data_IF_080658344972
#
_entry.id   IF_080658344972
#
_cell.length_a   1.000
_cell.length_b   1.000
_cell.length_c   1.000
_cell.angle_alpha   90.00
_cell.angle_beta   90.00
_cell.angle_gamma   90.00
#
_symmetry.space_group_name_H-M   'P 1'
#
loop_
_entity.id
_entity.type
_entity.pdbx_description
1 polymer ?
#
# COMPACT_ATOMS: atom_id res chain seq x y z
N UNK A 1 89.34 5.42 48.09
CA UNK A 1 88.34 4.94 48.39
C UNK A 1 87.01 5.69 47.75
N UNK A 2 86.44 5.27 46.55
CA UNK A 2 85.61 5.90 45.69
C UNK A 2 84.12 5.06 45.94
N UNK A 3 82.93 6.18 46.47
CA UNK A 3 81.75 6.16 46.58
C UNK A 3 81.18 5.69 45.68
N UNK A 4 80.77 5.01 45.13
CA UNK A 4 79.50 4.85 44.04
C UNK A 4 78.10 5.18 44.89
N UNK A 5 76.95 6.27 44.28
CA UNK A 5 75.92 6.29 44.64
C UNK A 5 75.12 5.60 43.38
N UNK A 6 73.97 5.17 43.48
CA UNK A 6 73.01 4.80 42.74
C UNK A 6 72.07 6.03 42.55
N UNK A 7 71.88 6.16 40.52
CA UNK A 7 70.96 6.84 40.34
C UNK A 7 69.65 6.38 40.11
N UNK A 8 67.97 7.03 40.58
CA UNK A 8 67.46 6.25 40.34
C UNK A 8 66.61 6.32 39.04
N UNK A 9 65.72 4.82 38.98
CA UNK A 9 64.95 4.89 37.70
C UNK A 9 64.11 5.32 37.94
N UNK A 10 63.64 5.96 36.50
CA UNK A 10 62.08 6.71 35.76
C UNK A 10 61.81 6.08 35.85
N UNK A 11 60.64 5.62 36.32
CA UNK A 11 59.60 4.34 35.68
C UNK A 11 58.74 5.06 34.55
N UNK A 12 58.54 5.19 33.29
CA UNK A 12 58.15 5.46 32.29
C UNK A 12 56.59 4.17 32.24
N UNK A 13 55.47 5.27 32.89
CA UNK A 13 54.07 4.72 32.41
C UNK A 13 53.43 5.13 31.71
N UNK A 14 53.66 4.14 30.13
CA UNK A 14 52.85 3.78 29.00
C UNK A 14 51.54 3.89 29.27
N UNK A 15 50.92 5.32 29.01
CA UNK A 15 49.32 5.28 29.12
C UNK A 15 48.57 5.30 27.73
N UNK A 16 48.19 3.63 27.57
CA UNK A 16 48.11 3.17 26.26
C UNK A 16 46.62 3.42 26.12
N UNK A 17 46.20 4.72 25.39
CA UNK A 17 45.18 5.11 24.71
C UNK A 17 44.16 4.55 24.18
N UNK A 18 43.40 3.13 24.65
CA UNK A 18 42.34 2.76 24.12
C UNK A 18 41.62 3.38 22.98
N UNK A 19 41.75 3.53 21.99
CA UNK A 19 41.12 4.26 21.00
C UNK A 19 39.55 3.14 20.90
N UNK A 20 38.60 3.38 21.29
CA UNK A 20 37.55 2.42 21.35
C UNK A 20 36.20 2.97 19.92
N UNK A 21 36.64 1.91 18.70
CA UNK A 21 36.09 2.91 17.70
C UNK A 21 34.55 2.49 18.02
N UNK A 22 33.96 3.83 17.99
CA UNK A 22 32.11 3.85 17.98
C UNK A 22 32.08 3.36 16.61
N UNK A 23 31.58 2.59 16.63
CA UNK A 23 30.88 1.67 15.61
C UNK A 23 29.16 2.19 15.63
N UNK A 24 29.16 3.26 14.84
CA UNK A 24 27.97 4.20 14.92
C UNK A 24 26.83 2.91 14.16
N UNK A 25 25.62 2.28 14.93
CA UNK A 25 24.81 1.91 14.74
C UNK A 25 24.29 2.18 13.34
N UNK A 26 24.67 1.42 12.09
CA UNK A 26 23.62 2.00 10.64
C UNK A 26 22.58 2.30 11.31
N UNK A 27 21.94 3.59 11.08
CA UNK A 27 20.29 4.02 11.35
C UNK A 27 19.55 3.11 10.17
N UNK A 28 18.75 2.31 10.51
CA UNK A 28 18.06 1.23 9.78
C UNK A 28 17.48 2.65 8.52
N UNK A 29 17.31 1.88 7.38
CA UNK A 29 16.72 3.20 6.23
C UNK A 29 15.28 2.92 6.52
N UNK A 30 14.80 4.53 5.98
CA UNK A 30 13.63 4.70 6.33
C UNK A 30 12.56 3.94 5.45
N UNK A 31 13.00 3.30 4.21
CA UNK A 31 12.31 2.59 3.56
C UNK A 31 13.04 1.15 3.07
N UNK A 32 12.76 0.03 2.44
CA UNK A 32 13.35 -0.58 1.19
C UNK A 32 13.32 -0.21 0.00
N UNK A 33 12.12 0.93 -0.22
CA UNK A 33 12.18 0.93 -1.97
C UNK A 33 11.11 1.92 -2.31
N UNK A 34 11.73 2.95 -2.57
CA UNK A 34 10.23 3.92 -3.17
C UNK A 34 10.70 4.59 -4.48
N UNK A 35 9.95 5.62 -4.82
CA UNK A 35 9.44 5.95 -6.62
C UNK A 35 8.79 7.21 -6.41
N UNK A 36 9.05 8.02 -7.09
CA UNK A 36 7.26 9.09 -7.48
C UNK A 36 7.42 9.24 -8.84
N UNK A 37 6.46 9.12 -9.55
CA UNK A 37 5.69 9.42 -10.95
C UNK A 37 4.78 10.25 -10.86
N UNK A 38 5.23 11.04 -12.15
CA UNK A 38 4.09 12.13 -12.79
C UNK A 38 2.47 10.95 -12.91
N UNK A 39 1.75 11.49 -12.85
CA UNK A 39 0.34 10.47 -12.74
C UNK A 39 0.03 10.48 -14.65
N UNK A 40 0.19 11.73 -14.79
CA UNK A 40 -0.43 12.00 -16.45
C UNK A 40 0.75 11.01 -17.38
N UNK A 41 1.87 11.01 -17.48
CA UNK A 41 2.54 10.40 -18.64
C UNK A 41 3.58 9.07 -17.98
N UNK A 42 3.71 8.96 -16.59
CA UNK A 42 4.48 7.74 -15.89
C UNK A 42 5.73 7.87 -15.96
N UNK A 43 6.30 9.52 -16.23
CA UNK A 43 7.48 9.83 -16.15
C UNK A 43 8.02 9.96 -14.52
N UNK A 44 8.78 9.12 -14.25
CA UNK A 44 9.68 8.75 -13.10
C UNK A 44 10.47 10.61 -12.85
N UNK A 45 10.01 11.03 -11.25
CA UNK A 45 10.63 12.33 -10.61
C UNK A 45 11.66 12.06 -9.93
N UNK A 46 11.34 11.10 -9.47
CA UNK A 46 12.13 10.38 -8.09
C UNK A 46 12.17 8.86 -7.79
N UNK A 47 13.19 8.31 -7.78
CA UNK A 47 13.34 6.55 -7.50
C UNK A 47 14.33 6.47 -6.37
N UNK A 48 14.36 5.22 -5.98
CA UNK A 48 15.46 5.03 -4.87
C UNK A 48 15.20 3.33 -4.62
N UNK A 49 15.58 2.54 -4.96
CA UNK A 49 15.76 1.24 -5.12
C UNK A 49 13.71 0.49 -5.65
N UNK A 50 13.26 1.03 -6.33
CA UNK A 50 12.42 1.16 -7.11
C UNK A 50 12.30 -0.23 -7.46
N UNK A 51 13.12 -1.49 -8.03
CA UNK A 51 12.93 -2.28 -8.17
C UNK A 51 13.00 -3.66 -7.43
N UNK A 52 12.68 -3.26 -5.60
CA UNK A 52 13.60 -4.06 -4.41
C UNK A 52 11.86 -4.54 -4.55
N UNK A 53 12.16 -6.17 -4.54
CA UNK A 53 11.00 -7.03 -4.47
C UNK A 53 10.70 -7.34 -3.28
N UNK A 54 9.64 -6.74 -2.58
CA UNK A 54 8.93 -7.25 -1.37
C UNK A 54 7.63 -7.55 -1.21
N UNK A 55 7.17 -7.79 0.18
CA UNK A 55 5.36 -8.06 -0.45
C UNK A 55 5.03 -6.52 -0.05
N UNK A 56 3.29 -6.75 -0.90
CA UNK A 56 2.58 -5.56 -0.73
C UNK A 56 1.68 -5.18 0.96
N UNK A 57 1.84 -6.24 1.21
CA UNK A 57 0.18 -6.39 2.41
C UNK A 57 -0.47 -5.89 1.67
N UNK A 58 -1.65 -4.99 2.37
CA UNK A 58 -3.16 -4.81 2.01
C UNK A 58 -2.93 -3.96 0.82
N UNK A 59 -1.83 -3.70 0.22
CA UNK A 59 -1.72 -2.66 -0.90
C UNK A 59 -2.09 -3.50 -1.80
N UNK A 60 -2.37 -5.06 -1.84
CA UNK A 60 -2.97 -5.90 -3.23
C UNK A 60 -4.28 -5.82 -3.49
N UNK A 61 -5.13 -5.18 -2.14
CA UNK A 61 -6.35 -4.45 -2.48
C UNK A 61 -7.03 -3.21 -3.66
N UNK A 62 -5.68 -2.38 -4.09
CA UNK A 62 -5.12 -2.09 -5.43
C UNK A 62 -5.94 -3.04 -6.42
N UNK A 63 -5.22 -4.28 -6.79
CA UNK A 63 -4.98 -5.03 -7.61
C UNK A 63 -6.38 -5.92 -7.59
N UNK A 64 -7.00 -5.89 -6.65
CA UNK A 64 -8.31 -6.65 -6.62
C UNK A 64 -9.07 -5.67 -6.74
N UNK A 65 -9.35 -4.09 -6.24
CA UNK A 65 -10.24 -3.23 -6.83
C UNK A 65 -10.24 -3.46 -8.61
N UNK A 66 -8.88 -3.46 -8.86
CA UNK A 66 -9.05 -3.05 -10.43
C UNK A 66 -9.53 -4.22 -11.07
N UNK A 67 -9.61 -5.69 -10.92
CA UNK A 67 -10.26 -6.78 -11.40
C UNK A 67 -11.66 -6.67 -10.97
N UNK A 68 -12.49 -6.03 -9.77
CA UNK A 68 -13.37 -5.75 -9.80
C UNK A 68 -14.10 -4.53 -10.40
N UNK A 69 -13.04 -3.64 -10.72
CA UNK A 69 -13.42 -2.65 -11.47
C UNK A 69 -13.86 -3.27 -13.15
N UNK A 70 -12.82 -4.04 -13.31
CA UNK A 70 -13.00 -4.49 -15.11
C UNK A 70 -14.56 -5.47 -15.04
N UNK A 71 -14.63 -6.09 -14.18
CA UNK A 71 -16.20 -6.73 -14.37
C UNK A 71 -17.58 -5.72 -14.27
N UNK A 72 -17.30 -4.71 -13.36
CA UNK A 72 -17.91 -3.30 -13.41
C UNK A 72 -17.85 -2.76 -14.62
N UNK A 73 -16.90 -2.58 -15.07
CA UNK A 73 -16.67 -2.28 -16.62
C UNK A 73 -17.86 -2.91 -17.73
N UNK A 74 -17.40 -4.08 -17.75
CA UNK A 74 -17.95 -4.87 -18.93
C UNK A 74 -19.16 -5.39 -18.41
N UNK A 75 -19.94 -4.64 -17.55
CA UNK A 75 -21.69 -5.13 -17.25
C UNK A 75 -21.59 -6.80 -16.34
N UNK A 76 -20.71 -7.56 -16.35
CA UNK A 76 -20.52 -8.30 -15.59
C UNK A 76 -20.72 -8.74 -13.98
N UNK A 77 -20.79 -7.48 -13.62
CA UNK A 77 -20.72 -7.24 -11.81
C UNK A 77 -21.61 -5.54 -11.86
N UNK A 78 -22.87 -5.45 -10.90
CA UNK A 78 -22.90 -4.09 -10.93
C UNK A 78 -22.56 -3.49 -9.53
N UNK A 79 -22.66 -2.23 -9.38
CA UNK A 79 -22.06 -1.96 -7.95
C UNK A 79 -23.67 -2.23 -6.55
N UNK A 80 -24.60 -2.30 -6.97
CA UNK A 80 -25.80 -2.96 -6.35
C UNK A 80 -25.80 -4.83 -6.26
N UNK A 81 -25.47 -5.15 -6.75
CA UNK A 81 -25.39 -6.57 -7.01
C UNK A 81 -24.87 -7.50 -5.78
N UNK A 82 -25.79 -8.01 -4.46
CA UNK A 82 -26.21 -8.58 -3.74
C UNK A 82 -25.03 -9.60 -3.83
N UNK A 83 -24.54 -9.57 -2.67
CA UNK A 83 -23.08 -10.77 -2.16
C UNK A 83 -23.95 -10.66 -0.80
N UNK A 84 -23.99 -12.82 -1.39
CA UNK A 84 -23.88 -13.40 -0.30
C UNK A 84 -23.26 -13.51 0.52
N UNK A 85 -22.72 -13.54 2.16
CA UNK A 85 -21.28 -13.51 2.91
C UNK A 85 -21.24 -14.85 3.45
N UNK A 86 -20.35 -15.89 2.45
CA UNK A 86 -20.01 -17.22 2.96
C UNK A 86 -19.32 -17.80 4.55
N UNK A 87 -19.52 -18.87 4.95
CA UNK A 87 -18.80 -19.36 6.29
C UNK A 87 -16.55 -19.05 6.20
N UNK A 88 -16.71 -18.83 4.51
CA UNK A 88 -14.49 -18.96 4.23
C UNK A 88 -14.43 -17.37 4.45
N UNK A 89 -15.58 -16.76 3.73
CA UNK A 89 -15.25 -14.95 4.08
C UNK A 89 -14.92 -14.48 5.10
N UNK A 90 -16.09 -15.54 6.27
CA UNK A 90 -16.28 -14.84 7.51
C UNK A 90 -14.93 -15.09 8.32
N UNK A 91 -14.55 -16.12 8.23
CA UNK A 91 -13.34 -16.49 8.33
C UNK A 91 -11.92 -15.88 8.16
N UNK A 92 -12.00 -15.11 6.82
CA UNK A 92 -10.59 -14.39 6.47
C UNK A 92 -10.05 -13.38 7.79
N UNK A 93 -8.60 -14.05 8.36
CA UNK A 93 -8.12 -13.03 9.57
C UNK A 93 -7.67 -11.68 9.13
N UNK A 94 -6.74 -11.16 10.25
CA UNK A 94 -6.25 -10.18 10.06
C UNK A 94 -7.40 -9.32 10.09
N UNK A 95 -7.53 -7.85 9.57
CA UNK A 95 -8.03 -6.58 9.68
C UNK A 95 -9.48 -6.92 9.19
N UNK A 96 -10.13 -6.76 9.09
CA UNK A 96 -11.70 -6.99 8.89
C UNK A 96 -13.35 -6.06 9.09
N UNK A 97 -14.31 -6.11 8.46
CA UNK A 97 -15.66 -5.56 9.02
C UNK A 97 -16.32 -6.74 9.88
N UNK A 98 -15.37 -8.09 9.85
CA UNK A 98 -16.12 -9.23 10.65
C UNK A 98 -18.15 -9.25 10.16
N UNK A 99 -17.39 -9.90 8.25
CA UNK A 99 -19.11 -10.27 8.15
C UNK A 99 -19.04 -11.35 9.08
N UNK A 100 -20.07 -11.87 8.59
CA UNK A 100 -21.23 -13.08 9.23
C UNK A 100 -21.60 -13.81 8.14
N UNK A 101 -21.84 -14.99 7.93
CA UNK A 101 -22.00 -15.88 7.12
C UNK A 101 -23.81 -15.97 7.25
N UNK A 102 -24.31 -15.77 5.66
CA UNK A 102 -25.44 -15.38 5.51
C UNK A 102 -25.90 -13.54 6.01
N UNK A 103 -24.55 -12.72 6.00
CA UNK A 103 -25.24 -11.33 5.86
C UNK A 103 -24.70 -11.12 4.00
N UNK A 104 -26.16 -10.01 4.10
CA UNK A 104 -26.02 -9.71 2.01
C UNK A 104 -25.50 -8.21 2.22
N UNK A 105 -24.34 -8.07 1.08
CA UNK A 105 -24.52 -6.34 0.99
C UNK A 105 -24.08 -6.40 -0.30
N UNK A 106 -24.45 -5.16 -0.59
CA UNK A 106 -23.91 -4.65 -2.16
C UNK A 106 -22.28 -4.54 -2.31
N UNK A 107 -22.12 -5.07 -3.46
CA UNK A 107 -20.47 -4.86 -4.16
C UNK A 107 -19.50 -3.08 -3.76
N UNK A 108 -20.47 -2.72 -3.93
CA UNK A 108 -20.23 -1.00 -3.62
C UNK A 108 -20.11 -1.01 -1.97
N UNK A 109 -21.46 -1.40 -1.35
CA UNK A 109 -20.42 -1.20 0.31
C UNK A 109 -18.81 -2.05 0.74
N UNK A 110 -19.01 -3.30 0.18
CA UNK A 110 -17.67 -4.24 0.06
C UNK A 110 -16.45 -3.56 -0.18
N UNK A 111 -16.92 -2.71 -1.52
CA UNK A 111 -15.49 -1.94 -2.03
C UNK A 111 -15.06 -1.11 -0.90
N UNK A 112 -16.25 0.06 -0.25
CA UNK A 112 -15.58 1.17 0.63
C UNK A 112 -14.89 -0.06 1.73
N UNK A 113 -15.51 -0.80 2.07
CA UNK A 113 -14.59 -1.49 3.47
C UNK A 113 -13.52 -2.23 3.07
N UNK A 114 -13.34 -2.42 2.19
CA UNK A 114 -12.22 -2.84 1.59
C UNK A 114 -11.00 -2.09 1.31
N UNK A 115 -11.29 -0.73 1.05
CA UNK A 115 -10.82 0.58 0.50
C UNK A 115 -9.99 1.37 1.61
N UNK A 116 -11.57 1.57 2.82
CA UNK A 116 -11.18 2.24 4.32
C UNK A 116 -10.60 1.30 5.21
N UNK A 117 -11.29 0.62 5.46
CA UNK A 117 -11.25 -0.52 6.46
C UNK A 117 -9.82 -1.48 6.36
N UNK A 118 -9.78 -1.61 4.70
CA UNK A 118 -8.87 -2.82 4.54
C UNK A 118 -9.53 -3.86 4.80
N UNK A 119 -10.83 -4.07 4.86
CA UNK A 119 -11.34 -5.61 5.12
C UNK A 119 -10.78 -6.61 4.42
N UNK A 120 -10.35 -7.63 5.01
CA UNK A 120 -9.45 -8.73 3.88
C UNK A 120 -10.50 -10.06 3.73
N UNK A 121 -12.03 -9.89 4.98
CA UNK A 121 -13.18 -10.78 4.81
C UNK A 121 -13.82 -9.95 3.43
N UNK A 122 -14.11 -8.77 3.45
CA UNK A 122 -14.63 -8.17 2.14
C UNK A 122 -13.34 -8.46 1.02
N UNK A 123 -12.29 -7.93 0.95
CA UNK A 123 -11.83 -8.71 -0.48
C UNK A 123 -11.97 -9.88 -0.69
N UNK A 124 -11.83 -11.36 0.45
CA UNK A 124 -12.51 -12.34 0.14
C UNK A 124 -13.43 -12.38 -0.37
N UNK A 125 -14.85 -12.06 -0.02
CA UNK A 125 -15.80 -12.29 -0.41
C UNK A 125 -16.39 -11.56 -1.78
N UNK A 126 -15.54 -10.53 -2.35
CA UNK A 126 -15.36 -9.71 -3.30
C UNK A 126 -14.90 -10.48 -4.60
N UNK A 127 -13.98 -11.10 -4.25
CA UNK A 127 -13.10 -11.91 -5.33
C UNK A 127 -13.86 -13.70 -5.45
N UNK A 128 -14.29 -14.03 -4.53
CA UNK A 128 -15.47 -15.25 -4.74
C UNK A 128 -16.47 -14.26 -5.72
N UNK A 129 -16.64 -13.49 -5.38
CA UNK A 129 -18.29 -12.87 -6.25
C UNK A 129 -17.79 -12.64 -7.91
N UNK A 130 -16.31 -12.30 -8.03
CA UNK A 130 -16.03 -11.34 -9.44
C UNK A 130 -15.49 -12.66 -10.11
N UNK A 131 -14.61 -13.56 -9.56
CA UNK A 131 -13.99 -14.52 -10.16
C UNK A 131 -14.65 -15.95 -10.11
N UNK A 132 -15.95 -15.84 -9.62
CA UNK A 132 -16.27 -17.51 -9.24
C UNK A 132 -15.74 -18.23 -8.16
N UNK A 133 -14.81 -18.17 -7.71
CA UNK A 133 -13.40 -18.39 -6.76
C UNK A 133 -12.28 -17.52 -6.58
N UNK A 134 -12.09 -17.42 -5.08
CA UNK A 134 -10.37 -16.74 -4.82
C UNK A 134 -9.71 -16.85 -5.91
N UNK A 135 -9.37 -18.21 -6.16
CA UNK A 135 -8.10 -18.94 -6.61
C UNK A 135 -8.49 -18.34 -7.78
N UNK A 136 -9.46 -18.51 -8.91
CA UNK A 136 -10.03 -18.08 -10.27
C UNK A 136 -9.72 -16.45 -10.14
N UNK A 137 -10.02 -16.06 -8.92
CA UNK A 137 -9.71 -14.29 -8.97
C UNK A 137 -8.28 -14.02 -9.16
N UNK A 138 -7.19 -14.70 -8.03
CA UNK A 138 -6.32 -14.70 -8.30
C UNK A 138 -5.19 -14.55 -9.65
N UNK A 139 -5.52 -15.75 -10.46
CA UNK A 139 -5.75 -15.94 -11.94
C UNK A 139 -5.80 -14.71 -12.58
N UNK A 140 -7.14 -14.37 -12.46
CA UNK A 140 -7.38 -12.74 -13.28
C UNK A 140 -6.72 -12.00 -12.49
N UNK A 141 -6.43 -11.42 -11.30
CA UNK A 141 -5.12 -10.49 -11.04
C UNK A 141 -3.45 -10.70 -11.53
N UNK A 142 -3.41 -11.99 -11.19
CA UNK A 142 -1.70 -12.30 -12.25
C UNK A 142 -1.82 -11.92 -13.62
N UNK A 143 -3.27 -12.20 -14.30
CA UNK A 143 -3.55 -11.39 -15.55
C UNK A 143 -3.25 -10.72 -16.07
N UNK A 144 -4.44 -9.48 -15.31
CA UNK A 144 -4.23 -8.25 -14.88
C UNK A 144 -3.04 -7.61 -15.13
N UNK A 145 -1.57 -8.08 -14.17
CA UNK A 145 -0.86 -7.59 -13.57
C UNK A 145 0.40 -8.10 -14.92
N UNK A 146 0.28 -9.11 -15.83
CA UNK A 146 1.01 -9.70 -17.16
C UNK A 146 0.36 -8.35 -17.84
N UNK A 147 -0.90 -8.23 -18.52
CA UNK A 147 -1.37 -7.05 -19.07
C UNK A 147 -0.77 -5.53 -19.06
N UNK A 148 -0.57 -4.94 -17.42
CA UNK A 148 0.55 -3.81 -17.52
C UNK A 148 1.22 -3.99 -16.87
N UNK A 149 2.44 -5.34 -17.54
CA UNK A 149 3.51 -5.31 -17.67
C UNK A 149 3.92 -5.12 -16.38
N UNK A 150 3.72 -5.57 -15.31
CA UNK A 150 4.24 -5.52 -14.21
C UNK A 150 5.11 -7.19 -13.63
N UNK A 151 6.35 -6.67 -14.41
CA UNK A 151 7.26 -7.55 -14.37
C UNK A 151 7.24 -8.44 -12.91
N UNK A 152 7.73 -7.88 -11.96
CA UNK A 152 7.96 -8.28 -10.97
C UNK A 152 6.97 -8.70 -10.05
N UNK A 153 6.02 -8.86 -10.41
CA UNK A 153 4.38 -8.65 -9.63
C UNK A 153 4.00 -10.11 -9.54
N UNK A 154 3.48 -10.80 -8.21
CA UNK A 154 2.56 -12.06 -8.66
C UNK A 154 2.03 -11.90 -7.25
N UNK A 155 0.44 -12.24 -7.88
CA UNK A 155 -0.44 -12.36 -6.25
C UNK A 155 -1.02 -13.57 -5.80
N UNK A 156 -0.96 -14.30 -4.81
CA UNK A 156 -1.04 -15.47 -4.05
C UNK A 156 -2.49 -15.25 -3.74
N UNK A 157 -3.14 -13.91 -2.92
CA UNK A 157 -4.56 -13.50 -2.51
C UNK A 157 -4.99 -12.41 -3.10
N UNK A 158 -6.16 -12.33 -2.47
CA UNK A 158 -6.90 -11.09 -2.64
C UNK A 158 -6.54 -10.14 -1.61
N UNK A 159 -6.16 -10.23 -0.77
CA UNK A 159 -6.08 -9.50 0.34
C UNK A 159 -4.67 -9.03 1.16
N UNK A 160 -3.32 -9.77 0.67
CA UNK A 160 -2.12 -9.37 1.02
C UNK A 160 -1.79 -9.92 2.24
N UNK A 161 -2.79 -10.91 2.90
CA UNK A 161 -2.03 -11.53 4.12
C UNK A 161 -0.61 -12.39 3.59
N UNK A 162 -0.06 -12.59 4.77
CA UNK A 162 1.19 -13.52 4.65
C UNK A 162 0.86 -14.85 4.47
N UNK A 163 1.52 -15.88 3.41
CA UNK A 163 1.54 -17.43 3.94
C UNK A 163 1.06 -17.64 5.08
N UNK A 164 0.35 -18.96 5.38
CA UNK A 164 0.92 -20.00 6.78
C UNK A 164 1.87 -20.38 7.20
N UNK A 165 2.97 -20.64 6.25
CA UNK A 165 4.27 -20.74 6.21
C UNK A 165 4.89 -19.67 6.81
N UNK A 166 4.60 -17.97 6.42
CA UNK A 166 5.06 -17.16 6.55
C UNK A 166 6.37 -16.85 5.89
N UNK A 167 6.52 -17.88 4.58
CA UNK A 167 7.77 -17.55 4.06
C UNK A 167 7.56 -16.30 3.39
N UNK A 168 8.37 -15.40 3.15
CA UNK A 168 8.05 -13.63 2.22
C UNK A 168 7.67 -14.83 0.75
N UNK A 169 8.70 -15.48 0.49
CA UNK A 169 8.72 -15.67 -1.33
C UNK A 169 7.18 -16.35 -2.07
N UNK A 170 6.60 -17.01 -0.94
CA UNK A 170 5.46 -17.89 -1.48
C UNK A 170 4.06 -17.09 -0.99
N UNK A 171 4.29 -15.59 -0.65
CA UNK A 171 2.96 -14.96 -0.76
C UNK A 171 3.08 -13.90 -1.97
N UNK A 172 2.27 -13.22 -1.61
CA UNK A 172 1.79 -11.52 -2.63
C UNK A 172 3.67 -10.86 -2.63
N UNK A 173 4.37 -10.82 -3.78
CA UNK A 173 5.50 -10.19 -4.19
C UNK A 173 4.92 -8.75 -5.25
N UNK A 174 5.74 -7.59 -4.98
CA UNK A 174 5.72 -6.39 -6.03
C UNK A 174 7.22 -5.84 -6.07
N UNK A 175 7.46 -4.71 -6.74
CA UNK A 175 8.11 -3.58 -6.18
C UNK A 175 7.36 -2.45 -6.47
N UNK A 176 8.01 -1.29 -5.50
CA UNK A 176 7.59 0.16 -5.81
C UNK A 176 7.29 0.73 -7.58
N UNK A 177 7.72 0.28 -8.03
CA UNK A 177 7.80 0.45 -9.89
C UNK A 177 6.40 0.00 -10.22
N UNK A 178 6.56 -1.40 -10.01
CA UNK A 178 5.38 -1.77 -10.63
C UNK A 178 3.75 -1.34 -9.56
N UNK A 179 4.00 -1.47 -8.38
CA UNK A 179 2.79 -0.47 -7.86
C UNK A 179 2.64 0.42 -8.26
N UNK A 180 3.50 1.56 -8.42
CA UNK A 180 3.13 3.05 -9.43
C UNK A 180 2.64 2.44 -10.49
N UNK A 181 2.99 1.88 -11.16
CA UNK A 181 2.07 1.46 -12.99
C UNK A 181 0.95 1.28 -12.53
N UNK A 182 0.50 0.00 -11.46
CA UNK A 182 -0.61 0.21 -11.08
C UNK A 182 -1.85 1.03 -10.50
N UNK A 183 -1.32 1.86 -9.82
CA UNK A 183 -1.38 2.83 -9.33
C UNK A 183 -2.12 4.22 -10.19
N UNK A 184 -1.04 4.20 -11.66
CA UNK A 184 -1.34 5.20 -12.20
C UNK A 184 -2.54 4.43 -13.40
N UNK A 185 -2.61 3.27 -13.63
CA UNK A 185 -3.52 2.52 -14.22
C UNK A 185 -4.78 2.94 -13.51
N UNK A 186 -5.08 2.86 -12.25
CA UNK A 186 -6.35 2.76 -11.58
C UNK A 186 -7.15 4.04 -11.57
N UNK A 187 -5.63 5.38 -11.45
CA UNK A 187 -6.26 6.87 -11.42
C UNK A 187 -6.98 7.29 -12.87
N UNK A 188 -6.37 6.63 -13.84
CA UNK A 188 -7.16 6.84 -15.33
C UNK A 188 -7.88 6.18 -15.75
N UNK A 189 -7.82 5.38 -15.37
CA UNK A 189 -9.09 4.02 -15.98
C UNK A 189 -10.34 4.10 -14.96
N UNK A 190 -10.24 4.34 -13.77
CA UNK A 190 -10.84 3.82 -12.60
C UNK A 190 -11.59 5.26 -11.56
N UNK A 191 -12.47 5.19 -10.70
CA UNK A 191 -12.92 5.55 -10.08
C UNK A 191 -12.59 5.64 -8.28
N UNK A 192 -10.80 5.22 -8.25
CA UNK A 192 -10.82 4.56 -7.23
C UNK A 192 -10.51 5.44 -6.05
N UNK A 193 -10.60 6.81 -6.37
CA UNK A 193 -9.77 7.85 -5.72
C UNK A 193 -11.61 8.18 -4.76
N UNK A 194 -12.98 7.96 -5.53
CA UNK A 194 -14.04 8.05 -4.91
C UNK A 194 -13.78 6.89 -3.37
N UNK A 195 -13.16 6.06 -3.44
CA UNK A 195 -13.21 4.93 -2.19
C UNK A 195 -12.00 5.62 -1.76
N UNK A 196 -11.04 5.46 -1.35
CA UNK A 196 -9.81 5.58 -1.03
C UNK A 196 -9.35 7.26 -0.21
N UNK A 197 -10.30 7.55 -0.87
CA UNK A 197 -10.36 9.40 -0.45
C UNK A 197 -11.42 9.75 1.01
N UNK A 198 -12.18 8.17 0.81
CA UNK A 198 -12.92 8.24 1.86
C UNK A 198 -12.08 8.14 3.12
N UNK A 199 -12.44 9.42 4.56
CA UNK A 199 -11.54 8.98 5.80
C UNK A 199 -12.25 8.63 6.68
N UNK A 200 -13.54 8.60 6.46
CA UNK A 200 -14.63 8.02 7.87
C UNK A 200 -15.68 7.39 7.21
N UNK A 201 -16.13 6.02 7.20
CA UNK A 201 -17.72 5.71 6.96
C UNK A 201 -18.43 4.89 7.75
N UNK A 202 -19.80 4.55 7.57
CA UNK A 202 -20.08 3.55 8.41
C UNK A 202 -20.65 2.24 7.77
N UNK A 203 -19.98 0.95 7.88
CA UNK A 203 -20.39 -0.48 7.18
C UNK A 203 -21.44 -0.93 8.13
N UNK A 204 -22.69 -1.23 6.73
CA UNK A 204 -23.48 -2.13 7.86
C UNK A 204 -24.74 -1.07 8.14
N UNK A 205 -25.19 0.32 8.06
CA UNK A 205 -25.33 1.21 8.73
C UNK A 205 -27.22 0.32 7.75
N UNK A 206 -28.68 0.51 8.44
CA UNK A 206 -29.75 -0.18 7.90
C UNK A 206 -29.99 -1.17 7.70
N UNK A 207 -28.52 -2.43 7.38
CA UNK A 207 -28.77 -3.86 7.19
C UNK A 207 -27.91 -4.80 8.30
N UNK A 208 -27.18 -3.80 9.47
CA UNK A 208 -27.06 -4.28 10.51
C UNK A 208 -27.76 -3.90 11.79
N UNK A 209 -27.67 -4.78 13.35
CA UNK A 209 -27.99 -3.84 14.32
C UNK A 209 -26.90 -2.90 14.40
N UNK A 210 -27.83 -2.30 15.31
CA UNK A 210 -26.89 -0.92 15.57
C UNK A 210 -25.46 -1.02 16.35
N UNK A 211 -25.29 -1.71 17.30
CA UNK A 211 -24.53 -2.51 17.89
C UNK A 211 -22.82 -2.97 17.48
N UNK A 212 -23.46 -3.74 16.01
CA UNK A 212 -22.72 -4.02 14.65
C UNK A 212 -22.55 -3.39 13.32
N UNK A 213 -23.05 -2.36 13.75
CA UNK A 213 -22.33 -0.95 12.72
C UNK A 213 -20.92 -0.96 12.48
N UNK A 214 -20.24 -1.08 11.63
CA UNK A 214 -18.81 -0.64 12.05
C UNK A 214 -18.20 0.72 11.49
N UNK A 215 -17.76 1.80 12.12
CA UNK A 215 -17.36 2.84 12.55
C UNK A 215 -15.69 2.46 11.52
N UNK A 216 -15.85 2.32 10.01
CA UNK A 216 -14.71 2.67 9.54
C UNK A 216 -13.60 3.92 9.43
N UNK A 217 -12.31 3.88 9.73
CA UNK A 217 -11.43 5.05 9.61
C UNK A 217 -10.18 4.38 8.51
N UNK A 218 -10.08 5.30 7.46
CA UNK A 218 -9.30 4.81 6.80
C UNK A 218 -7.48 4.97 7.25
N UNK A 219 -7.18 4.38 6.87
CA UNK A 219 -5.95 3.79 7.45
C UNK A 219 -4.86 4.68 6.68
N UNK A 220 -4.86 5.65 5.79
CA UNK A 220 -4.15 6.36 4.84
C UNK A 220 -4.28 7.57 6.01
N UNK A 221 -2.91 8.09 6.83
CA UNK A 221 -3.33 9.38 7.60
C UNK A 221 -2.82 10.22 7.40
N UNK A 222 -2.47 10.84 6.16
CA UNK A 222 -2.24 12.05 5.33
C UNK A 222 -3.51 12.51 4.50
N UNK A 223 -4.40 11.82 4.49
CA UNK A 223 -6.11 12.19 4.08
C UNK A 223 -6.38 13.52 5.23
N UNK A 224 -6.63 14.01 4.77
CA UNK A 224 -6.88 15.61 4.96
C UNK A 224 -6.17 16.13 6.30
N UNK A 225 -5.22 15.87 5.97
CA UNK A 225 -3.89 16.81 6.51
C UNK A 225 -2.51 17.00 5.71
N UNK A 226 -2.66 16.35 4.64
CA UNK A 226 -1.85 16.76 3.19
C UNK A 226 -2.59 17.05 1.96
N UNK A 227 -2.40 18.65 1.41
CA UNK A 227 -2.84 19.07 1.05
C UNK A 227 -3.17 18.46 -0.88
N UNK A 228 -4.21 17.92 -1.24
CA UNK A 228 -4.32 17.50 -2.63
C UNK A 228 -4.40 15.60 -2.06
N UNK A 229 -4.00 15.28 -1.07
CA UNK A 229 -4.13 13.58 -0.97
C UNK A 229 -5.54 12.97 -0.22
N UNK A 230 -5.79 12.22 -1.87
CA UNK A 230 -6.89 11.82 -1.93
C UNK A 230 -7.04 9.81 -2.33
N UNK A 231 -5.54 9.68 -1.69
CA UNK A 231 -5.57 8.23 -2.28
C UNK A 231 -3.88 8.02 -1.70
N UNK A 232 -3.90 6.74 -2.09
CA UNK A 232 -4.50 5.35 -2.26
C UNK A 232 -4.92 4.08 -1.21
N UNK A 233 -3.68 3.55 -1.22
CA UNK A 233 -3.68 2.33 -0.16
C UNK A 233 -2.50 2.23 0.81
N UNK A 234 -2.81 1.61 2.12
CA UNK A 234 -1.48 1.73 2.44
C UNK A 234 -1.44 -0.12 2.81
N UNK A 235 -0.28 -0.93 3.52
CA UNK A 235 0.08 -2.09 3.81
C UNK A 235 1.01 -2.15 4.91
N UNK A 236 0.26 -3.20 5.31
CA UNK A 236 1.52 -3.50 6.87
C UNK A 236 1.21 -5.13 6.87
N UNK A 237 2.68 -6.14 7.28
CA UNK A 237 2.66 -6.92 7.94
C UNK A 237 3.92 -6.97 8.29
N UNK A 238 4.52 -8.06 9.52
CA UNK A 238 5.71 -7.78 9.62
C UNK A 238 6.78 -8.06 8.63
N UNK A 239 6.40 -9.09 7.68
CA UNK A 239 7.52 -9.04 6.07
C UNK A 239 7.72 -8.12 5.65
N UNK A 240 6.40 -7.53 5.17
CA UNK A 240 6.44 -6.40 4.23
C UNK A 240 6.65 -4.90 5.02
N UNK A 241 6.98 -4.77 6.41
CA UNK A 241 7.00 -3.41 6.99
C UNK A 241 5.46 -2.58 6.47
N UNK A 242 5.54 -1.05 6.81
CA UNK A 242 4.80 -0.56 6.20
C UNK A 242 5.13 -0.21 5.45
N UNK A 243 3.64 -0.05 4.30
CA UNK A 243 3.67 0.55 3.03
C UNK A 243 3.25 1.30 2.53
N UNK A 244 2.58 2.26 1.72
CA UNK A 244 2.13 2.83 1.45
C UNK A 244 2.13 3.42 -0.41
N UNK A 245 0.93 3.21 -1.08
CA UNK A 245 0.75 3.87 -2.52
C UNK A 245 0.22 5.39 -2.08
N UNK A 246 0.54 5.98 -2.14
CA UNK A 246 -0.48 7.01 -2.22
C UNK A 246 -0.17 8.46 -3.81
N UNK A 247 -1.25 9.07 -4.07
CA UNK A 247 -1.26 10.21 -4.64
C UNK A 247 -1.80 11.58 -4.28
N UNK A 248 -1.53 12.31 -4.83
CA UNK A 248 -1.95 14.08 -4.59
C UNK A 248 -1.93 14.53 -5.70
N UNK A 249 -3.24 15.41 -5.79
CA UNK A 249 -3.25 16.46 -6.77
C UNK A 249 -3.22 18.24 -6.28
N UNK A 250 -2.87 18.82 -7.38
CA UNK A 250 -2.67 20.31 -6.84
C UNK A 250 -2.23 20.94 -8.15
N UNK A 251 -3.49 21.94 -8.25
CA UNK A 251 -3.06 23.00 -9.33
C UNK A 251 -3.53 21.97 -10.78
N UNK A 252 -4.13 21.19 -10.92
CA UNK A 252 -4.02 20.47 -12.10
C UNK A 252 -3.47 19.16 -12.56
N UNK A 253 -2.12 19.10 -11.14
CA UNK A 253 -1.42 18.04 -11.54
C UNK A 253 -1.28 17.28 -10.42
N UNK A 254 -0.65 15.73 -11.05
CA UNK A 254 -1.16 14.89 -9.71
C UNK A 254 0.30 13.87 -9.68
N UNK A 255 0.66 13.57 -8.77
CA UNK A 255 1.36 12.94 -8.17
C UNK A 255 1.53 11.06 -7.61
N UNK A 256 2.30 10.70 -7.84
CA UNK A 256 2.10 9.18 -7.54
C UNK A 256 3.07 9.10 -6.80
N UNK A 257 3.07 8.27 -5.10
CA UNK A 257 4.44 7.70 -4.60
C UNK A 257 4.47 7.29 -4.02
N UNK A 258 5.23 5.61 -4.36
CA UNK A 258 5.06 4.46 -3.70
C UNK A 258 6.12 4.21 -2.89
N UNK A 259 5.98 3.91 -1.18
CA UNK A 259 6.98 3.63 -0.60
C UNK A 259 7.06 2.02 0.21
N UNK A 260 7.98 1.06 0.39
CA UNK A 260 7.65 -0.19 0.16
C UNK A 260 8.97 -0.14 1.57
N UNK A 261 8.42 -1.06 2.88
CA UNK A 261 9.32 -1.55 3.39
C UNK A 261 9.64 -0.42 5.11
N UNK A 262 9.05 0.80 5.28
CA UNK A 262 9.39 1.56 5.84
C UNK A 262 9.23 0.73 7.68
N UNK A 263 9.62 1.35 8.68
CA UNK A 263 10.15 0.30 9.86
C UNK A 263 8.92 0.87 10.78
N UNK A 264 8.21 1.77 10.68
CA UNK A 264 7.32 2.35 11.63
C UNK A 264 5.83 3.31 10.48
N UNK A 265 4.72 3.49 10.74
CA UNK A 265 4.21 4.30 10.31
C UNK A 265 4.29 5.76 10.10
N UNK A 266 4.87 6.16 10.87
CA UNK A 266 5.35 7.53 11.11
C UNK A 266 6.14 8.07 10.01
N UNK A 267 7.25 7.08 10.22
CA UNK A 267 8.44 7.04 9.51
C UNK A 267 8.05 7.40 7.61
N UNK A 268 7.28 6.05 7.47
CA UNK A 268 6.57 5.72 6.02
C UNK A 268 5.65 7.53 5.69
N UNK A 269 4.42 7.91 6.94
CA UNK A 269 4.22 8.99 6.10
C UNK A 269 5.27 10.27 6.50
N UNK A 270 6.42 10.36 7.13
CA UNK A 270 7.03 11.54 6.90
C UNK A 270 7.88 11.51 5.34
N UNK A 271 8.10 9.92 5.08
CA UNK A 271 8.54 10.01 3.75
C UNK A 271 7.97 9.98 2.45
N UNK A 272 6.25 9.56 2.85
CA UNK A 272 5.42 10.18 1.70
C UNK A 272 5.49 11.11 1.55
N UNK A 273 5.20 12.20 2.87
CA UNK A 273 5.00 13.60 2.51
C UNK A 273 6.14 14.37 2.02
N UNK A 274 7.40 14.05 2.10
CA UNK A 274 8.38 14.43 1.46
C UNK A 274 8.64 13.90 -0.07
N UNK A 275 8.41 13.18 -0.27
CA UNK A 275 8.38 12.62 -1.41
C UNK A 275 7.47 12.88 -2.07
N UNK A 276 6.38 13.83 -1.93
CA UNK A 276 5.16 14.45 -2.45
C UNK A 276 5.67 15.18 -2.67
N UNK A 277 6.57 16.51 -2.05
CA UNK A 277 7.14 18.27 -1.93
C UNK A 277 8.14 17.75 -3.23
N UNK A 278 8.71 16.68 -2.91
CA UNK A 278 9.96 16.32 -4.45
C UNK A 278 9.18 16.63 -5.45
N UNK A 279 8.23 15.39 -5.51
CA UNK A 279 7.39 15.10 -7.11
C UNK A 279 6.84 16.59 -7.29
N UNK A 280 6.12 17.13 -6.80
CA UNK A 280 5.57 18.66 -7.37
C UNK A 280 6.81 19.34 -7.37
N UNK A 281 7.57 19.43 -7.25
CA UNK A 281 9.01 21.06 -7.53
C UNK A 281 9.57 20.28 -8.36
N UNK A 282 9.45 18.68 -8.77
CA UNK A 282 10.19 18.40 -9.84
C UNK A 282 9.41 18.18 -11.42
N UNK A 283 8.44 18.19 -11.20
CA UNK A 283 7.41 18.41 -12.40
C UNK A 283 7.12 20.05 -12.92
N UNK A 284 7.55 20.03 -14.33
CA UNK A 284 7.13 21.13 -15.17
C UNK A 284 5.73 21.71 -14.43
N UNK A 285 5.76 22.90 -14.53
CA UNK A 285 4.85 24.00 -14.34
C UNK A 285 3.63 23.87 -16.03
N UNK A 286 2.77 23.11 -15.67
CA UNK A 286 1.66 23.54 -16.99
C UNK A 286 1.40 22.45 -18.07
N UNK A 287 1.60 21.31 -17.95
CA UNK A 287 0.86 20.17 -18.43
C UNK A 287 -0.67 19.85 -17.67
N UNK A 288 -1.20 20.28 -18.13
CA UNK A 288 -3.00 20.32 -17.51
C UNK A 288 -3.25 18.39 -17.75
N UNK A 289 -3.70 17.49 -17.12
CA UNK A 289 -4.02 16.28 -17.14
C UNK A 289 -5.18 16.34 -18.53
N UNK A 290 -5.35 15.79 -19.46
CA UNK A 290 -6.43 15.62 -20.41
C UNK A 290 -7.74 15.18 -19.22
N UNK A 291 -8.61 16.22 -19.88
CA UNK A 291 -9.95 15.90 -19.16
C UNK A 291 -10.20 13.97 -19.60
N UNK A 292 -10.51 13.44 -17.85
CA UNK A 292 -11.30 12.23 -17.97
C UNK A 292 -12.33 11.89 -19.47
N UNK A 293 -11.56 10.95 -20.01
CA UNK A 293 -12.77 10.95 -20.94
C UNK A 293 -14.38 10.40 -19.93
N UNK A 294 -15.62 10.40 -20.29
CA UNK A 294 -16.75 10.39 -19.51
C UNK A 294 -17.09 8.78 -20.12
N UNK A 295 -17.00 8.21 -18.81
CA UNK A 295 -17.69 7.06 -18.97
C UNK A 295 -19.16 6.64 -19.63
N UNK A 296 -19.10 6.24 -20.63
CA UNK A 296 -20.09 6.04 -21.47
C UNK A 296 -21.65 5.55 -20.58
N UNK A 297 -22.19 6.16 -20.72
CA UNK A 297 -23.77 6.66 -20.12
C UNK A 297 -24.34 4.93 -19.87
N UNK A 298 -24.87 4.27 -18.64
CA UNK A 298 -25.65 2.96 -18.95
C UNK A 298 -26.98 3.56 -20.28
N UNK A 299 -26.46 2.12 -21.17
CA UNK A 299 -28.13 1.99 -22.37
C UNK A 299 -29.18 1.16 -21.46
#
# INVERSE_FOLDING_TARGET
>A
MLSFRPLPAVLLLGLTLLTGSLVAKEARPAYLGAIVIDAADGRVLFEDRADTVSPPASMTKLMTFAVVHDKLASGALTPEAPVTVTADDSKIGGTQVWLKQGEVFPVDDLLYAMMIQSGNDTAHALARTAGGSPAAFVELMNAKARELGLAHTTFRTPHGLPPANRRTADGDLTTPRDFATLSRWLLQHTDVTKYTGVRQRKFGEGRRAADRVIAMTNHNHLLGKVAGVDGLKTGFTNGAGYCLAATAERGGRRVIVVVMGSPDSKTRDLKVMELLERGFAAAPAGVHAAPRPALPAPS
#
